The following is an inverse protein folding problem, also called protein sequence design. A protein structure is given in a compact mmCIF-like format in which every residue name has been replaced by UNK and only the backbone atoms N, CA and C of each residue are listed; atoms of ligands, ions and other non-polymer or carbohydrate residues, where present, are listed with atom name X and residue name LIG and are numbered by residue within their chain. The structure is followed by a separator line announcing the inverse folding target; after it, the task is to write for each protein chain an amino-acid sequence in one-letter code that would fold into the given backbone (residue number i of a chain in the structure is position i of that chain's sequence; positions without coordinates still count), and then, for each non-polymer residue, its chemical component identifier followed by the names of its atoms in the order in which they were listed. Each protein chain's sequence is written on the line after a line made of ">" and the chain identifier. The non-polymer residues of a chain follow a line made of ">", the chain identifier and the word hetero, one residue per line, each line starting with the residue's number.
data_IF_247278027174
#
_entry.id   IF_247278027174
#
_cell.length_a   1.000
_cell.length_b   1.000
_cell.length_c   1.000
_cell.angle_alpha   90.00
_cell.angle_beta   90.00
_cell.angle_gamma   90.00
#
_symmetry.space_group_name_H-M   'P 1'
#
loop_
_entity.id
_entity.type
_entity.pdbx_description
1 polymer ?
#
# COMPACT_ATOMS: atom_id res chain seq x y z
N UNK A 1 -16.10 -3.49 15.31
CA UNK A 1 -15.05 -4.41 16.16
C UNK A 1 -14.90 -5.23 16.10
N UNK A 2 -15.71 -6.04 16.56
CA UNK A 2 -15.69 -7.58 16.98
C UNK A 2 -15.65 -8.73 15.68
N UNK A 3 -16.22 -8.07 14.56
CA UNK A 3 -16.22 -8.67 13.46
C UNK A 3 -14.83 -8.30 12.62
N UNK A 4 -13.99 -7.47 12.74
CA UNK A 4 -12.71 -7.23 12.80
C UNK A 4 -11.82 -8.10 13.40
N UNK A 5 -12.02 -8.02 15.11
CA UNK A 5 -11.26 -9.23 15.67
C UNK A 5 -11.16 -10.87 15.24
N UNK A 6 -12.77 -10.94 15.01
CA UNK A 6 -12.55 -12.10 14.88
C UNK A 6 -11.97 -12.44 13.53
N UNK A 7 -11.92 -11.80 12.33
CA UNK A 7 -10.96 -11.57 11.05
C UNK A 7 -9.96 -12.20 11.16
N UNK A 8 -9.32 -11.10 12.01
CA UNK A 8 -7.69 -11.53 12.58
C UNK A 8 -7.56 -12.68 13.03
N UNK A 9 -8.14 -13.01 14.16
CA UNK A 9 -8.03 -14.46 14.51
C UNK A 9 -8.28 -15.61 13.79
N UNK A 10 -9.16 -15.10 12.45
CA UNK A 10 -8.81 -15.83 11.13
C UNK A 10 -7.69 -16.27 10.62
N UNK A 11 -6.79 -15.07 10.31
CA UNK A 11 -5.45 -14.94 9.91
C UNK A 11 -4.55 -15.70 10.57
N UNK A 12 -4.66 -15.99 12.03
CA UNK A 12 -3.48 -16.25 12.72
C UNK A 12 -2.92 -15.81 13.97
N UNK A 13 -3.94 -14.06 13.80
CA UNK A 13 -3.23 -13.01 15.03
C UNK A 13 -4.24 -13.74 15.96
N UNK A 14 -3.95 -14.22 17.08
CA UNK A 14 -3.97 -14.42 18.37
C UNK A 14 -4.11 -13.07 19.32
N UNK A 15 -5.09 -12.15 18.88
CA UNK A 15 -5.22 -11.01 20.31
C UNK A 15 -5.78 -11.63 21.89
N UNK A 16 -4.75 -11.99 22.00
CA UNK A 16 -5.00 -11.79 23.26
C UNK A 16 -5.59 -10.42 24.83
N UNK A 17 -6.19 -9.75 24.53
CA UNK A 17 -6.89 -8.93 24.93
C UNK A 17 -7.29 -9.28 26.52
N UNK A 18 -6.03 -8.55 27.19
CA UNK A 18 -6.20 -8.26 28.77
C UNK A 18 -7.14 -6.52 28.74
N UNK A 19 -7.27 -6.69 30.03
CA UNK A 19 -8.37 -5.19 29.77
C UNK A 19 -7.58 -3.62 29.91
N UNK A 20 -6.07 -3.93 29.77
CA UNK A 20 -5.24 -2.82 29.94
C UNK A 20 -4.62 -2.87 28.68
N UNK A 21 -5.03 -3.85 28.20
CA UNK A 21 -4.32 -3.54 26.57
C UNK A 21 -4.96 -2.93 25.51
N UNK A 22 -6.04 -2.48 25.70
CA UNK A 22 -6.98 -2.37 24.42
C UNK A 22 -7.01 -1.21 23.59
N UNK A 23 -6.42 -0.16 24.06
CA UNK A 23 -6.62 1.37 22.88
C UNK A 23 -5.26 1.23 22.25
N UNK A 24 -3.92 0.30 23.00
CA UNK A 24 -2.57 0.22 21.90
C UNK A 24 -2.80 -0.86 21.14
N UNK A 25 -3.31 -2.30 20.86
CA UNK A 25 -3.72 -2.89 20.08
C UNK A 25 -4.78 -2.27 19.18
N UNK A 26 -5.85 -1.51 18.81
CA UNK A 26 -6.16 -0.76 18.21
C UNK A 26 -5.30 0.09 17.44
N UNK A 27 -4.06 0.82 18.15
CA UNK A 27 -3.49 1.72 17.76
C UNK A 27 -2.54 0.91 16.76
N UNK A 28 -2.14 -0.02 17.26
CA UNK A 28 -0.57 -1.38 16.47
C UNK A 28 -1.77 -1.77 15.19
N UNK A 29 -2.50 -1.96 15.31
CA UNK A 29 -3.39 -2.78 13.54
C UNK A 29 -4.14 -1.69 12.96
N UNK A 30 -4.49 0.01 13.57
CA UNK A 30 -4.44 1.28 12.41
C UNK A 30 -2.82 1.19 11.28
N UNK A 31 -1.94 1.41 12.56
CA UNK A 31 -0.38 1.79 11.61
C UNK A 31 0.04 0.45 10.93
N UNK A 32 -0.30 -0.83 11.36
CA UNK A 32 -0.41 -1.95 10.62
C UNK A 32 -1.51 -1.91 9.16
N UNK A 33 -1.89 -1.32 8.93
CA UNK A 33 -3.28 -1.45 8.14
C UNK A 33 -2.84 -0.10 6.71
N UNK A 34 -2.47 0.92 7.34
CA UNK A 34 -2.11 2.18 6.73
C UNK A 34 -0.68 1.66 6.27
N UNK A 35 0.49 0.97 6.76
CA UNK A 35 1.85 0.55 6.48
C UNK A 35 1.48 -0.02 5.20
N UNK A 36 0.46 -1.62 4.99
CA UNK A 36 0.33 -1.82 4.08
C UNK A 36 -0.21 -1.02 2.87
N UNK A 37 -1.13 -0.26 2.80
CA UNK A 37 -1.47 -0.29 1.70
C UNK A 37 -0.31 1.19 1.67
N UNK A 38 0.28 1.90 2.13
CA UNK A 38 1.93 2.82 1.93
C UNK A 38 2.45 2.02 0.73
N UNK A 39 2.75 0.82 1.64
CA UNK A 39 3.72 -0.43 0.76
C UNK A 39 3.13 -0.37 -0.92
N UNK A 40 1.72 -0.79 -1.04
CA UNK A 40 0.92 -0.91 -2.09
C UNK A 40 0.99 0.12 -2.84
N UNK A 41 1.12 1.50 -2.61
CA UNK A 41 1.03 2.21 -3.71
C UNK A 41 2.69 2.50 -3.86
N UNK A 42 3.57 2.59 -2.91
CA UNK A 42 5.72 2.40 -3.26
C UNK A 42 5.42 1.27 -4.55
N UNK A 43 4.96 -0.09 -4.45
CA UNK A 43 5.21 -0.86 -5.36
C UNK A 43 4.02 -0.62 -6.79
N UNK A 44 3.06 0.12 -6.51
CA UNK A 44 2.92 0.35 -7.74
C UNK A 44 3.16 1.68 -8.43
N UNK A 45 3.63 2.68 -7.71
CA UNK A 45 4.62 4.03 -8.26
C UNK A 45 5.80 2.77 -9.27
N UNK A 46 6.48 2.13 -8.51
CA UNK A 46 7.36 1.30 -8.72
C UNK A 46 7.15 0.31 -9.98
N UNK A 47 6.19 -0.27 -10.16
CA UNK A 47 5.82 -1.06 -11.82
C UNK A 47 5.58 -0.27 -12.12
N UNK A 48 4.94 1.54 -12.19
CA UNK A 48 4.34 2.24 -13.20
C UNK A 48 6.11 2.85 -13.44
N UNK A 49 7.06 2.93 -12.89
CA UNK A 49 8.64 3.73 -13.48
C UNK A 49 9.24 2.58 -14.43
N UNK A 50 9.13 1.14 -14.06
CA UNK A 50 9.75 0.16 -14.73
C UNK A 50 8.48 -0.03 -15.89
N UNK A 51 7.68 0.36 -16.18
CA UNK A 51 6.49 0.28 -17.31
C UNK A 51 6.82 1.00 -18.72
N UNK A 52 6.95 2.38 -17.97
CA UNK A 52 7.77 3.77 -18.65
C UNK A 52 9.15 3.78 -19.50
N UNK A 53 9.88 3.15 -18.53
CA UNK A 53 11.42 2.77 -18.93
C UNK A 53 11.58 2.01 -19.80
N UNK A 54 10.64 0.68 -19.79
CA UNK A 54 10.28 -0.48 -20.79
C UNK A 54 9.75 0.26 -21.97
N UNK A 55 8.81 1.20 -21.85
CA UNK A 55 8.13 1.48 -23.12
C UNK A 55 8.68 2.58 -23.85
N UNK A 56 10.29 2.81 -23.50
CA UNK A 56 11.41 3.99 -24.14
C UNK A 56 11.89 3.05 -25.16
N UNK A 57 12.71 1.78 -24.63
CA UNK A 57 12.89 0.66 -25.02
C UNK A 57 12.52 0.20 -25.89
N UNK A 58 12.61 0.28 -27.37
CA UNK A 58 12.32 -0.65 -28.40
C UNK A 58 12.66 -2.20 -28.36
N UNK A 59 13.65 -2.50 -28.00
CA UNK A 59 14.30 -3.66 -28.50
C UNK A 59 13.64 -4.29 -26.82
N UNK A 60 13.15 -3.98 -25.51
CA UNK A 60 12.69 -4.72 -24.43
C UNK A 60 11.06 -4.94 -24.77
N UNK A 61 10.25 -3.96 -25.82
CA UNK A 61 9.02 -3.75 -26.29
C UNK A 61 8.77 -4.64 -26.92
N UNK A 62 10.10 -5.17 -27.99
CA UNK A 62 9.67 -6.37 -28.63
C UNK A 62 9.60 -7.48 -28.06
N UNK A 63 10.80 -7.61 -27.36
CA UNK A 63 10.56 -8.94 -26.90
C UNK A 63 9.39 -8.98 -26.11
N UNK A 64 8.91 -8.19 -25.65
CA UNK A 64 7.63 -8.22 -24.21
C UNK A 64 6.38 -8.50 -24.81
N UNK A 65 6.41 -8.21 -26.51
CA UNK A 65 5.09 -8.41 -27.66
C UNK A 65 5.20 -9.86 -27.82
N UNK A 66 5.95 -10.59 -27.66
CA UNK A 66 6.11 -12.18 -27.65
C UNK A 66 5.27 -12.91 -27.08
N UNK A 67 5.23 -12.22 -26.14
CA UNK A 67 4.21 -12.69 -24.53
C UNK A 67 3.05 -12.19 -24.53
N UNK A 68 1.79 -12.78 -25.05
CA UNK A 68 0.76 -12.17 -24.93
C UNK A 68 0.10 -12.03 -23.85
N UNK A 69 0.48 -12.65 -22.70
CA UNK A 69 -0.26 -12.26 -21.59
C UNK A 69 0.63 -11.09 -21.09
N UNK A 70 1.69 -11.05 -20.85
CA UNK A 70 2.50 -9.97 -20.55
C UNK A 70 2.32 -8.29 -21.14
N UNK A 71 2.38 -8.94 -22.71
CA UNK A 71 1.85 -7.75 -23.43
C UNK A 71 0.62 -6.70 -22.87
N UNK A 72 -0.49 -7.78 -22.98
CA UNK A 72 -2.14 -6.92 -22.01
C UNK A 72 -1.53 -6.01 -21.26
N UNK A 73 -1.00 -7.05 -20.25
CA UNK A 73 -0.89 -6.07 -18.64
C UNK A 73 -0.17 -4.87 -18.90
N UNK A 74 0.56 -4.59 -19.72
CA UNK A 74 1.81 -4.15 -20.22
C UNK A 74 1.42 -2.73 -20.84
N UNK A 75 0.26 -2.92 -21.57
CA UNK A 75 -0.68 -2.06 -22.42
C UNK A 75 -1.74 -1.40 -21.11
N UNK A 76 -2.33 -2.07 -20.40
CA UNK A 76 -3.15 -1.80 -19.19
C UNK A 76 -2.44 -1.18 -18.29
N UNK A 77 -1.30 -0.87 -18.29
CA UNK A 77 -0.42 0.01 -17.44
C UNK A 77 0.31 1.06 -17.91
N UNK A 78 0.34 0.98 -19.36
CA UNK A 78 0.84 2.25 -20.11
C UNK A 78 -0.28 3.29 -20.17
N UNK A 79 -1.44 2.01 -20.12
CA UNK A 79 -2.54 3.57 -20.87
C UNK A 79 -3.32 4.23 -19.00
N UNK A 80 -2.73 3.51 -18.11
CA UNK A 80 -3.10 4.17 -16.79
C UNK A 80 -2.21 5.49 -16.58
N UNK A 81 -3.10 6.70 -16.69
CA UNK A 81 -2.63 7.83 -16.82
C UNK A 81 -2.21 8.41 -15.82
N UNK A 82 -0.88 9.47 -16.37
CA UNK A 82 0.10 10.26 -15.06
C UNK A 82 -1.28 10.75 -13.76
N UNK A 83 -2.61 10.90 -13.81
CA UNK A 83 -3.20 11.37 -13.12
C UNK A 83 -3.61 10.39 -11.92
N UNK A 84 -3.66 9.33 -12.37
CA UNK A 84 -3.16 7.76 -11.32
C UNK A 84 -2.25 7.93 -10.47
N UNK A 85 -1.20 8.18 -11.41
CA UNK A 85 -0.03 7.94 -10.56
C UNK A 85 0.33 9.01 -9.41
N UNK A 86 -0.09 10.37 -10.01
CA UNK A 86 -0.41 11.80 -8.96
C UNK A 86 -1.17 11.22 -7.72
N UNK A 87 -2.43 10.54 -8.18
CA UNK A 87 -3.60 10.24 -6.95
C UNK A 87 -2.95 9.19 -6.00
N UNK A 88 -2.15 8.03 -6.44
CA UNK A 88 -1.25 7.61 -5.50
C UNK A 88 -0.10 8.25 -4.62
N UNK A 89 0.47 8.56 -5.52
CA UNK A 89 1.31 9.76 -5.26
C UNK A 89 1.02 10.66 -3.45
N UNK A 90 0.24 11.09 -4.02
CA UNK A 90 -1.01 11.85 -2.67
C UNK A 90 -1.63 10.52 -1.43
N UNK A 91 -2.01 9.80 -1.96
CA UNK A 91 -2.48 8.53 -1.41
C UNK A 91 -1.35 8.09 -0.57
N UNK A 92 -0.18 7.86 -1.09
CA UNK A 92 0.42 7.43 0.06
C UNK A 92 1.35 8.55 0.86
N UNK A 93 1.65 10.24 0.39
CA UNK A 93 2.08 10.86 1.58
C UNK A 93 1.44 11.17 2.16
N UNK A 94 -0.20 11.24 2.00
CA UNK A 94 -1.63 10.88 3.32
C UNK A 94 -1.18 9.59 4.52
N UNK A 95 -0.95 8.67 3.76
CA UNK A 95 -0.89 7.54 4.55
C UNK A 95 0.78 7.65 5.15
N UNK A 96 1.60 8.27 5.12
CA UNK A 96 2.50 8.61 5.59
C UNK A 96 2.65 9.63 6.78
N UNK A 97 1.66 10.72 6.31
CA UNK A 97 1.54 11.54 7.21
C UNK A 97 0.84 10.88 8.41
N UNK A 98 -0.17 10.73 8.21
CA UNK A 98 -1.08 9.95 8.79
C UNK A 98 -0.39 8.98 10.01
N UNK A 99 0.42 8.37 9.80
CA UNK A 99 1.32 7.38 10.69
C UNK A 99 2.38 8.27 11.49
N UNK A 100 2.65 9.08 11.05
CA UNK A 100 3.89 10.16 11.48
C UNK A 100 3.01 11.22 12.64
N UNK A 101 1.69 11.43 12.66
CA UNK A 101 1.17 12.13 13.39
C UNK A 101 0.58 11.00 14.22
N UNK A 102 -0.14 10.23 14.12
CA UNK A 102 -0.86 8.68 15.15
C UNK A 102 0.46 8.53 16.24
N UNK A 103 2.08 8.10 15.66
CA UNK A 103 3.06 7.96 16.60
C UNK A 103 3.52 9.20 17.01
N UNK A 104 3.29 10.39 16.76
CA UNK A 104 3.51 11.81 17.45
C UNK A 104 2.70 11.88 18.49
N UNK A 105 1.31 11.68 18.14
CA UNK A 105 0.49 11.39 19.24
C UNK A 105 0.91 10.89 20.34
N UNK A 106 0.87 10.04 20.15
CA UNK A 106 1.74 8.27 21.01
C UNK A 106 2.36 8.72 21.65
N UNK A 107 3.77 9.32 21.27
CA UNK A 107 4.78 9.52 21.74
C UNK A 107 4.89 10.66 22.57
N UNK A 108 4.47 11.90 22.43
CA UNK A 108 4.04 13.11 22.71
C UNK A 108 3.08 12.90 24.29
N UNK A 109 2.78 11.98 24.26
CA UNK A 109 1.12 11.62 25.51
C UNK A 109 -0.07 12.93 24.91
N UNK A 110 -0.53 13.17 23.62
CA UNK A 110 -1.24 14.20 23.22
C UNK A 110 -2.43 13.68 23.03
N UNK A 111 -3.03 13.48 24.39
CA UNK A 111 -4.38 12.81 24.37
C UNK A 111 -5.17 13.27 23.90
#
# INVERSE_FOLDING_TARGET
>A
MKEFLEFLNHFGIHLTVNESSSPILGFCVVILVLSILALLCVLNIIIYLIVLNISENKYILDKISEYKLFFKIFILYKNTRLVYLAFEFMFLIINLFSIIYLCGRVAYGIS
#
